data_IF_184721066442
#
_entry.id   IF_184721066442
#
_cell.length_a   1.000
_cell.length_b   1.000
_cell.length_c   1.000
_cell.angle_alpha   90.00
_cell.angle_beta   90.00
_cell.angle_gamma   90.00
#
_symmetry.space_group_name_H-M   'P 1'
#
loop_
_entity.id
_entity.type
_entity.pdbx_description
1 polymer ?
#
# COMPACT_ATOMS: atom_id res chain seq x y z
N UNK A 1 -2.29 32.54 -17.23
CA UNK A 1 -1.87 31.29 -16.36
C UNK A 1 -3.94 30.80 -16.24
N UNK A 2 -4.15 31.16 -16.74
CA UNK A 2 -5.69 30.12 -16.77
C UNK A 2 -5.98 28.89 -16.87
N UNK A 3 -4.97 28.00 -18.11
CA UNK A 3 -5.89 26.93 -18.87
C UNK A 3 -4.30 25.68 -17.64
N UNK A 4 -3.27 26.40 -17.27
CA UNK A 4 -2.59 25.64 -16.53
C UNK A 4 -3.34 25.25 -14.88
N UNK A 5 -4.09 26.10 -14.38
CA UNK A 5 -4.49 25.58 -12.95
C UNK A 5 -6.03 24.89 -13.46
N UNK A 6 -6.67 24.87 -14.78
CA UNK A 6 -7.92 24.58 -14.81
C UNK A 6 -7.37 22.77 -15.12
N UNK A 7 -6.45 22.33 -15.79
CA UNK A 7 -5.90 21.32 -16.42
C UNK A 7 -5.45 20.77 -14.82
N UNK A 8 -4.76 21.14 -13.79
CA UNK A 8 -4.39 20.76 -12.65
C UNK A 8 -5.75 20.08 -11.50
N UNK A 9 -6.32 20.74 -11.65
CA UNK A 9 -7.77 20.83 -11.01
C UNK A 9 -8.80 19.69 -11.51
N UNK A 10 -8.57 19.42 -13.07
CA UNK A 10 -9.21 17.77 -13.67
C UNK A 10 -8.40 16.84 -13.02
N UNK A 11 -6.68 17.21 -13.47
CA UNK A 11 -6.26 15.85 -13.09
C UNK A 11 -6.11 15.67 -11.36
N UNK A 12 -6.28 16.09 -10.39
CA UNK A 12 -6.93 16.06 -9.08
C UNK A 12 -7.65 15.61 -8.93
N UNK A 13 -9.00 15.81 -9.41
CA UNK A 13 -10.73 15.32 -9.64
C UNK A 13 -10.71 14.01 -9.58
N UNK A 14 -9.71 13.67 -10.85
CA UNK A 14 -9.72 12.45 -11.80
C UNK A 14 -9.18 11.22 -11.04
N UNK A 15 -7.71 11.78 -10.55
CA UNK A 15 -7.21 11.24 -9.58
C UNK A 15 -7.98 10.81 -8.21
N UNK A 16 -8.68 11.68 -7.44
CA UNK A 16 -9.62 11.62 -6.76
C UNK A 16 -10.65 10.30 -6.67
N UNK A 17 -10.85 10.40 -7.85
CA UNK A 17 -12.46 9.40 -8.37
C UNK A 17 -11.41 8.05 -8.39
N UNK A 18 -10.53 7.59 -8.98
CA UNK A 18 -9.32 6.81 -9.03
C UNK A 18 -8.85 6.02 -7.23
N UNK A 19 -8.82 7.27 -6.60
CA UNK A 19 -9.30 6.73 -4.94
C UNK A 19 -10.03 6.14 -4.52
N UNK A 20 -10.76 6.44 -4.84
CA UNK A 20 -12.54 6.42 -4.10
C UNK A 20 -12.81 5.34 -4.22
N UNK A 21 -12.90 4.50 -6.26
CA UNK A 21 -13.05 3.73 -6.71
C UNK A 21 -12.11 1.81 -5.77
N UNK A 22 -10.92 2.28 -5.61
CA UNK A 22 -10.10 1.52 -5.39
C UNK A 22 -10.47 1.49 -3.45
N UNK A 23 -10.38 2.56 -3.14
CA UNK A 23 -11.42 1.98 -1.55
C UNK A 23 -12.51 1.18 -1.41
N UNK A 24 -13.83 1.75 -2.30
CA UNK A 24 -14.89 0.58 -2.40
C UNK A 24 -14.42 -0.67 -2.64
N UNK A 25 -13.60 -0.94 -3.85
CA UNK A 25 -13.07 -2.10 -4.29
C UNK A 25 -12.52 -3.17 -3.00
N UNK A 26 -11.97 -2.08 -1.95
CA UNK A 26 -11.02 -2.89 -0.80
C UNK A 26 -11.94 -3.31 0.44
N UNK A 27 -13.31 -2.48 0.34
CA UNK A 27 -14.25 -2.82 1.59
C UNK A 27 -14.83 -3.75 1.34
N UNK A 28 -14.94 -3.96 -0.10
CA UNK A 28 -15.99 -5.45 -0.57
C UNK A 28 -15.32 -6.67 -0.25
N UNK A 29 -14.36 -7.07 -0.27
CA UNK A 29 -13.49 -8.05 -0.23
C UNK A 29 -13.86 -8.75 1.15
N UNK A 30 -14.16 -8.28 2.35
CA UNK A 30 -14.26 -8.26 3.81
C UNK A 30 -14.99 -10.10 4.17
N UNK A 31 -15.43 -10.81 2.99
CA UNK A 31 -15.79 -12.14 3.25
C UNK A 31 -15.02 -13.77 3.48
N UNK A 32 -13.68 -13.55 2.69
CA UNK A 32 -13.13 -14.52 2.95
C UNK A 32 -12.62 -15.27 3.95
N UNK A 33 -13.25 -16.52 4.32
CA UNK A 33 -12.44 -16.88 5.82
C UNK A 33 -11.61 -17.11 6.10
N UNK A 34 -10.33 -16.78 6.12
CA UNK A 34 -9.41 -16.45 6.66
C UNK A 34 -8.92 -15.28 7.44
N UNK A 35 -10.06 -13.90 6.84
CA UNK A 35 -10.25 -12.56 7.83
C UNK A 35 -11.29 -12.43 8.15
N UNK A 36 -12.14 -13.36 8.21
CA UNK A 36 -12.96 -13.88 9.88
C UNK A 36 -12.25 -13.71 11.29
N UNK A 37 -10.72 -14.57 11.14
CA UNK A 37 -10.10 -14.76 12.32
C UNK A 37 -9.46 -13.40 12.87
N UNK A 38 -8.70 -12.74 12.15
CA UNK A 38 -8.42 -11.56 11.43
C UNK A 38 -8.87 -10.41 12.44
N UNK A 39 -10.52 -10.33 11.71
CA UNK A 39 -11.45 -9.47 12.74
C UNK A 39 -11.86 -9.12 13.86
N UNK A 40 -11.66 -10.54 14.55
CA UNK A 40 -11.53 -10.64 16.13
C UNK A 40 -10.67 -9.37 16.54
N UNK A 41 -9.89 -8.99 15.70
CA UNK A 41 -8.71 -8.24 16.85
C UNK A 41 -9.02 -6.51 16.31
N UNK A 42 -9.36 -5.97 15.07
CA UNK A 42 -9.74 -4.89 14.83
C UNK A 42 -8.62 -4.52 14.03
N UNK A 43 -8.60 -3.56 13.15
CA UNK A 43 -7.85 -2.72 12.28
C UNK A 43 -6.37 -2.79 12.81
N UNK A 44 -5.26 -2.53 12.11
CA UNK A 44 -3.67 -2.30 12.40
C UNK A 44 -4.05 -0.92 13.08
N UNK A 45 -4.21 -0.23 12.13
CA UNK A 45 -4.91 1.56 12.20
C UNK A 45 -5.23 1.41 13.46
N UNK A 46 -6.18 0.65 13.84
CA UNK A 46 -6.73 1.08 15.12
C UNK A 46 -5.91 0.66 16.66
N UNK A 47 -5.52 -0.48 16.06
CA UNK A 47 -4.32 -1.07 17.63
C UNK A 47 -3.30 -0.73 17.94
N UNK A 48 -2.34 -0.23 16.52
CA UNK A 48 -1.21 0.23 16.89
C UNK A 48 -0.99 1.57 15.98
N UNK A 49 -1.81 2.68 15.71
CA UNK A 49 -1.50 3.80 15.15
C UNK A 49 -0.22 4.24 14.78
N UNK A 50 0.55 4.24 16.00
CA UNK A 50 2.24 4.93 16.03
C UNK A 50 2.65 4.33 14.84
N UNK A 51 2.56 2.51 14.72
CA UNK A 51 3.43 1.86 13.81
C UNK A 51 2.97 1.95 12.67
N UNK A 52 1.58 1.64 12.69
CA UNK A 52 0.86 1.93 11.07
C UNK A 52 1.20 3.27 10.49
N UNK A 53 1.56 5.03 11.26
CA UNK A 53 2.01 5.76 10.42
C UNK A 53 3.46 5.66 9.98
N UNK A 54 4.25 4.87 11.31
CA UNK A 54 5.64 4.70 10.28
C UNK A 54 5.51 3.76 9.21
N UNK A 55 4.97 2.80 9.27
CA UNK A 55 5.12 1.45 7.91
C UNK A 55 4.15 2.57 6.99
N UNK A 56 3.28 3.26 7.02
CA UNK A 56 3.09 4.62 5.70
C UNK A 56 4.03 4.93 5.42
N UNK A 57 4.82 5.66 6.19
CA UNK A 57 5.88 6.68 5.85
C UNK A 57 7.13 5.64 5.05
N UNK A 58 7.49 4.55 5.62
CA UNK A 58 8.31 3.71 4.84
C UNK A 58 7.85 2.99 3.54
N UNK A 59 6.57 2.71 3.63
CA UNK A 59 5.95 1.97 1.94
C UNK A 59 5.96 3.49 1.04
N UNK A 60 5.88 4.69 1.70
CA UNK A 60 5.82 5.97 0.62
C UNK A 60 7.42 6.49 0.19
N UNK A 61 8.01 5.95 0.83
CA UNK A 61 9.51 5.87 0.40
C UNK A 61 10.00 4.93 -0.61
N UNK A 62 9.62 3.71 -0.02
CA UNK A 62 9.53 2.20 -1.01
C UNK A 62 8.95 2.56 -2.42
N UNK A 63 8.05 3.10 -2.13
CA UNK A 63 7.14 3.49 -3.18
C UNK A 63 8.04 4.55 -4.14
N UNK A 64 8.51 5.08 -3.84
CA UNK A 64 9.01 6.29 -4.56
C UNK A 64 10.95 5.27 -5.46
N UNK A 65 11.28 4.54 -4.33
CA UNK A 65 12.32 4.03 -5.23
C UNK A 65 11.88 3.00 -6.08
N UNK A 66 10.78 2.07 -5.88
CA UNK A 66 9.74 1.28 -6.98
C UNK A 66 9.66 1.57 -8.20
N UNK A 67 9.39 2.80 -8.21
CA UNK A 67 9.26 3.27 -9.37
C UNK A 67 9.85 3.92 -9.93
N UNK A 68 11.42 4.30 -9.45
CA UNK A 68 12.89 4.60 -9.90
C UNK A 68 12.89 3.74 -10.43
N UNK A 69 13.39 2.44 -9.95
CA UNK A 69 13.20 0.78 -10.48
C UNK A 69 12.47 0.33 -11.77
N UNK A 70 11.23 0.63 -12.15
CA UNK A 70 10.45 0.61 -13.69
C UNK A 70 10.95 1.19 -14.57
N UNK A 71 11.10 2.84 -13.94
CA UNK A 71 11.77 3.52 -15.14
C UNK A 71 13.25 3.67 -15.71
N UNK A 72 13.96 2.90 -14.94
CA UNK A 72 15.65 3.58 -14.78
C UNK A 72 16.09 1.89 -14.76
N UNK A 73 15.03 0.47 -14.47
CA UNK A 73 15.84 -0.77 -14.60
C UNK A 73 16.83 -0.89 -13.62
N UNK A 74 16.71 0.21 -12.34
CA UNK A 74 17.89 -0.36 -11.17
C UNK A 74 17.32 -1.47 -10.84
N UNK A 75 18.18 -2.25 -9.65
CA UNK A 75 17.96 -3.11 -9.16
C UNK A 75 16.34 -3.05 -7.48
N UNK A 76 15.82 -4.26 -7.64
CA UNK A 76 13.98 -4.13 -7.27
C UNK A 76 14.66 -4.10 -5.43
N UNK A 77 14.05 -3.23 -4.99
CA UNK A 77 14.43 -2.86 -3.34
C UNK A 77 14.20 -4.25 -2.57
N UNK A 78 14.13 -5.39 -2.71
CA UNK A 78 13.87 -6.62 -1.88
C UNK A 78 13.41 -6.76 -0.77
N UNK A 79 14.76 -6.05 -0.03
CA UNK A 79 15.03 -6.42 1.29
C UNK A 79 14.37 -5.18 2.08
N UNK A 80 13.95 -4.44 1.57
CA UNK A 80 12.76 -3.05 1.91
C UNK A 80 11.94 -3.47 2.05
N UNK A 81 11.63 -4.60 1.11
CA UNK A 81 10.01 -4.89 0.88
C UNK A 81 9.96 -6.24 2.36
N UNK A 82 10.86 -6.88 2.37
CA UNK A 82 10.58 -8.03 3.00
C UNK A 82 10.50 -7.93 4.68
N UNK A 83 11.67 -6.86 4.86
CA UNK A 83 11.28 -6.02 6.09
C UNK A 83 9.83 -5.07 6.61
N UNK A 84 9.32 -4.59 5.69
CA UNK A 84 8.36 -3.93 5.98
C UNK A 84 6.89 -4.96 5.97
N UNK A 85 7.46 -5.82 5.19
CA UNK A 85 6.12 -6.82 5.42
C UNK A 85 6.39 -7.70 6.65
N UNK A 86 7.40 -8.11 7.00
CA UNK A 86 7.85 -8.79 8.50
C UNK A 86 7.45 -7.95 9.53
N UNK A 87 7.85 -6.21 9.74
CA UNK A 87 7.06 -5.41 10.39
C UNK A 87 5.72 -5.77 10.69
N UNK A 88 4.85 -5.25 9.51
CA UNK A 88 3.47 -5.77 9.56
C UNK A 88 2.79 -6.96 9.82
N UNK A 89 3.53 -7.98 9.19
CA UNK A 89 2.90 -9.61 9.72
C UNK A 89 3.39 -9.71 11.52
N UNK A 90 4.29 -9.20 11.87
CA UNK A 90 4.48 -9.52 13.61
C UNK A 90 3.67 -8.58 14.54
N UNK A 91 2.91 -7.50 13.85
CA UNK A 91 2.05 -6.97 14.40
C UNK A 91 0.14 -7.38 14.31
N UNK A 92 0.15 -8.50 13.35
CA UNK A 92 -0.45 -9.26 13.22
C UNK A 92 -1.45 -8.69 12.03
N UNK A 93 -0.66 -7.68 11.17
CA UNK A 93 -1.45 -7.26 10.14
C UNK A 93 -1.68 -7.82 8.79
N UNK A 94 -2.94 -7.73 8.14
CA UNK A 94 -3.52 -8.69 7.13
C UNK A 94 -3.23 -7.69 6.00
N UNK A 95 -4.15 -8.77 4.74
CA UNK A 95 -4.09 -7.82 3.47
C UNK A 95 -4.37 -6.61 3.32
N UNK A 96 -5.77 -6.40 4.28
CA UNK A 96 -6.37 -5.55 4.20
C UNK A 96 -5.52 -4.27 4.58
N UNK A 97 -4.91 -4.68 5.85
CA UNK A 97 -3.94 -3.42 6.76
C UNK A 97 -2.86 -3.23 5.55
N UNK A 98 -2.32 -3.68 4.75
CA UNK A 98 -1.32 -3.84 3.87
C UNK A 98 -1.73 -2.27 2.91
N UNK A 99 -3.61 -2.90 2.20
CA UNK A 99 -3.97 -2.50 1.52
C UNK A 99 -4.21 -0.86 2.11
N UNK A 100 -4.74 -0.17 3.09
CA UNK A 100 -4.85 0.43 3.95
C UNK A 100 -3.39 1.36 4.06
N UNK A 101 -2.24 1.04 4.18
CA UNK A 101 -1.02 1.37 4.40
C UNK A 101 -0.87 2.10 2.49
N UNK A 102 -0.84 1.13 1.38
CA UNK A 102 -1.07 1.53 0.26
C UNK A 102 -1.54 2.80 0.07
N UNK A 103 -2.93 2.54 0.34
CA UNK A 103 -3.95 3.53 0.23
C UNK A 103 -3.95 5.22 0.79
N UNK A 104 -2.98 4.82 1.76
CA UNK A 104 -2.07 6.07 2.71
C UNK A 104 -1.31 6.60 1.77
N UNK A 105 0.11 6.03 1.43
CA UNK A 105 1.13 6.20 1.00
C UNK A 105 0.77 6.96 -0.39
N UNK A 106 -0.31 6.54 -0.69
CA UNK A 106 -0.63 7.50 -2.59
C UNK A 106 -1.38 8.56 -2.11
N UNK A 107 -2.26 8.61 -1.24
CA UNK A 107 -2.81 9.87 -0.59
C UNK A 107 -1.35 11.11 -0.34
N UNK A 108 -0.40 10.52 0.50
CA UNK A 108 0.80 11.64 1.15
C UNK A 108 1.39 11.86 -0.04
N UNK A 109 1.77 10.82 -1.21
CA UNK A 109 2.89 11.41 -2.17
C UNK A 109 1.73 12.12 -3.17
N UNK A 110 0.79 11.89 -3.20
CA UNK A 110 -0.08 13.13 -3.90
C UNK A 110 -0.71 14.56 -3.92
N UNK A 111 -0.59 14.51 -2.69
CA UNK A 111 -0.51 15.71 -1.65
C UNK A 111 1.32 16.70 -1.69
N UNK A 112 2.39 15.20 -2.05
CA UNK A 112 3.39 16.15 -1.69
C UNK A 112 4.35 16.20 -3.29
N UNK A 113 3.97 15.94 -4.31
CA UNK A 113 4.33 15.42 -5.60
C UNK A 113 3.61 16.11 -6.81
N UNK A 114 4.27 16.56 -7.94
CA UNK A 114 3.98 16.90 -9.24
C UNK A 114 2.89 16.26 -9.79
N UNK A 115 1.70 16.75 -10.48
CA UNK A 115 0.63 15.97 -10.84
C UNK A 115 0.76 14.69 -11.74
N UNK A 116 1.74 14.93 -12.89
CA UNK A 116 1.98 14.20 -13.98
C UNK A 116 2.56 12.49 -13.37
N UNK A 117 3.05 13.11 -12.01
CA UNK A 117 4.31 11.87 -11.31
C UNK A 117 3.10 11.20 -10.62
N UNK A 118 1.74 12.26 -9.91
CA UNK A 118 1.06 11.01 -9.21
C UNK A 118 0.05 10.01 -9.81
N UNK A 119 0.21 10.34 -11.21
CA UNK A 119 -1.04 9.56 -11.88
C UNK A 119 -0.33 8.40 -12.49
N UNK A 120 1.32 8.18 -13.04
CA UNK A 120 2.09 7.30 -13.07
C UNK A 120 2.02 6.22 -11.37
N UNK A 121 1.97 7.21 -10.42
CA UNK A 121 2.45 6.33 -9.00
C UNK A 121 1.00 6.10 -8.64
N UNK A 122 -0.06 6.26 -9.20
CA UNK A 122 -1.61 5.39 -8.74
C UNK A 122 -1.70 3.76 -9.58
N UNK A 123 -1.01 4.04 -10.78
CA UNK A 123 -1.37 3.25 -12.02
C UNK A 123 -0.42 2.02 -11.68
N UNK A 124 1.39 2.25 -11.34
CA UNK A 124 2.27 1.86 -11.20
C UNK A 124 2.32 0.93 -9.73
N UNK A 125 1.86 1.67 -8.69
CA UNK A 125 1.89 1.68 -7.50
C UNK A 125 1.26 -0.04 -7.36
N UNK A 126 0.32 0.11 -8.14
CA UNK A 126 -0.61 -1.45 -7.94
C UNK A 126 0.41 -2.59 -8.25
N UNK A 127 1.42 -2.87 -9.21
CA UNK A 127 1.99 -3.78 -8.96
C UNK A 127 2.82 -3.89 -7.55
N UNK A 128 3.12 -2.80 -6.92
CA UNK A 128 4.21 -3.00 -5.84
C UNK A 128 3.08 -3.52 -4.92
N UNK A 129 1.98 -3.21 -4.68
CA UNK A 129 0.68 -3.53 -3.86
C UNK A 129 0.38 -5.02 -3.98
N UNK A 130 0.44 -5.68 -5.20
CA UNK A 130 0.73 -7.14 -5.37
C UNK A 130 1.50 -8.10 -5.04
N UNK A 131 2.59 -7.23 -5.18
CA UNK A 131 4.00 -8.11 -5.10
C UNK A 131 4.00 -8.20 -3.32
N UNK A 132 3.68 -6.90 -2.68
CA UNK A 132 3.92 -6.82 -0.84
C UNK A 132 2.85 -7.85 -0.60
N UNK A 133 1.37 -8.03 -1.52
CA UNK A 133 0.61 -9.43 -0.51
C UNK A 133 1.47 -10.75 -1.00
N UNK A 134 2.16 -10.46 -1.73
CA UNK A 134 2.43 -11.97 -1.95
C UNK A 134 3.50 -12.22 -0.99
N UNK A 135 4.62 -11.33 -0.90
CA UNK A 135 4.71 -11.39 0.44
C UNK A 135 4.76 -12.42 1.91
N UNK A 136 3.70 -11.12 2.29
CA UNK A 136 2.88 -11.46 3.27
C UNK A 136 2.04 -12.49 3.15
N UNK A 137 1.95 -13.47 2.48
CA UNK A 137 0.85 -14.72 2.55
C UNK A 137 2.36 -15.76 1.98
N UNK A 138 3.29 -15.42 2.06
CA UNK A 138 4.78 -16.24 1.93
C UNK A 138 5.05 -16.00 3.43
N UNK A 139 5.08 -15.14 3.92
CA UNK A 139 5.61 -14.73 5.50
C UNK A 139 4.68 -15.39 6.34
N UNK A 140 3.23 -15.30 6.60
CA UNK A 140 2.60 -16.73 6.81
C UNK A 140 2.59 -18.00 6.55
N UNK A 141 2.46 -18.58 5.75
CA UNK A 141 2.71 -19.43 5.28
C UNK A 141 3.99 -19.99 5.51
N UNK A 142 5.43 -19.42 5.68
CA UNK A 142 6.35 -19.77 6.32
C UNK A 142 5.88 -20.03 8.09
N UNK A 143 5.57 -18.81 8.67
CA UNK A 143 5.07 -18.55 9.77
C UNK A 143 4.30 -20.12 10.28
N UNK A 144 3.42 -20.70 9.51
CA UNK A 144 2.18 -21.57 10.03
C UNK A 144 3.11 -22.86 10.18
N UNK A 145 3.91 -23.35 8.67
CA UNK A 145 5.32 -24.34 9.21
C UNK A 145 5.89 -24.20 10.03
N UNK A 146 6.41 -23.61 11.11
CA UNK A 146 6.59 -23.07 11.83
C UNK A 146 5.78 -23.55 13.56
N UNK A 147 4.37 -23.67 13.42
CA UNK A 147 3.77 -24.02 14.48
C UNK A 147 3.64 -25.15 14.21
N UNK A 148 3.47 -25.73 13.23
CA UNK A 148 3.40 -27.34 12.74
C UNK A 148 4.58 -28.26 13.32
N UNK A 149 5.85 -28.21 13.69
CA UNK A 149 6.77 -28.99 14.67
C UNK A 149 7.04 -28.63 15.39
#
# INVERSE_FOLDING_TARGET
GYAITRQREAQIRELQETLDRLRQLSAVNTNTQTTAKLMQNGSLRERHSNEFGRIVGDYSSLLGIYLDHLVVYKEKPRDQMEVLITRLGDLGGGPRDLMDVHLDALDASVATQNPDRGRALAVEGRLLALEMMGLLVDYYRIGQRRRFL
#
